data_IF_947218901497
#
_entry.id   IF_947218901497
#
_cell.length_a   1.000
_cell.length_b   1.000
_cell.length_c   1.000
_cell.angle_alpha   90.00
_cell.angle_beta   90.00
_cell.angle_gamma   90.00
#
_symmetry.space_group_name_H-M   'P 1'
#
loop_
_entity.id
_entity.type
_entity.pdbx_description
1 polymer ?
#
# COMPACT_ATOMS: atom_id res chain seq x y z
N UNK A 1 -11.98 -42.97 -12.08
CA UNK A 1 -10.84 -42.69 -11.43
C UNK A 1 -10.44 -41.08 -12.34
N UNK A 2 -11.28 -39.91 -11.55
CA UNK A 2 -11.35 -39.26 -10.20
C UNK A 2 -9.98 -39.16 -10.46
N UNK A 3 -9.47 -37.70 -10.83
CA UNK A 3 -8.37 -36.81 -11.04
C UNK A 3 -8.56 -36.17 -9.76
N UNK A 4 -8.01 -36.36 -8.44
CA UNK A 4 -8.42 -35.80 -7.38
C UNK A 4 -8.01 -34.34 -7.09
N UNK A 5 -8.94 -33.53 -6.37
CA UNK A 5 -8.81 -32.24 -5.71
C UNK A 5 -7.16 -32.12 -5.37
N UNK A 6 -6.49 -30.88 -5.56
CA UNK A 6 -5.41 -30.40 -5.23
C UNK A 6 -6.24 -29.62 -4.17
N UNK A 7 -5.79 -30.23 -3.29
CA UNK A 7 -6.28 -29.34 -1.46
C UNK A 7 -5.42 -27.48 -1.94
N UNK A 8 -6.59 -26.30 -2.15
CA UNK A 8 -6.06 -24.77 -1.31
C UNK A 8 -5.88 -25.52 -0.22
N UNK A 9 -4.66 -25.32 -0.13
CA UNK A 9 -3.89 -25.13 1.50
C UNK A 9 -3.93 -23.60 1.75
N UNK A 10 -5.07 -23.95 3.07
CA UNK A 10 -5.74 -23.19 3.71
C UNK A 10 -5.30 -21.47 4.36
N UNK A 11 -3.97 -21.10 4.30
CA UNK A 11 -3.20 -20.09 4.11
C UNK A 11 -2.27 -19.54 2.67
N UNK A 12 -3.01 -19.10 2.45
CA UNK A 12 -2.57 -17.73 1.19
C UNK A 12 -1.82 -16.93 2.13
N UNK A 13 -1.13 -16.72 2.48
CA UNK A 13 -0.38 -15.48 3.44
C UNK A 13 -0.39 -14.10 1.93
N UNK A 14 -1.46 -13.54 2.23
CA UNK A 14 -1.25 -12.50 1.04
C UNK A 14 -0.10 -11.35 1.52
N UNK A 15 -0.05 -10.26 0.84
CA UNK A 15 1.10 -9.47 1.17
C UNK A 15 0.49 -7.91 0.55
N UNK A 16 1.10 -7.02 0.91
CA UNK A 16 0.71 -5.98 0.59
C UNK A 16 0.86 -5.31 -1.01
N UNK A 17 2.26 -6.05 -1.54
CA UNK A 17 2.58 -6.10 -2.64
C UNK A 17 1.41 -6.60 -3.64
N UNK A 18 0.89 -7.84 -3.37
CA UNK A 18 -0.24 -8.52 -4.05
C UNK A 18 -1.05 -7.67 -4.47
N UNK A 19 -1.84 -6.44 -3.78
CA UNK A 19 -2.88 -5.75 -4.22
C UNK A 19 -2.43 -4.84 -5.33
N UNK A 20 -1.12 -4.75 -5.42
CA UNK A 20 -0.87 -3.67 -6.64
C UNK A 20 -1.46 -3.73 -8.08
N UNK A 21 -1.57 -2.75 -8.89
CA UNK A 21 -2.18 -2.98 -10.09
C UNK A 21 -3.52 -3.21 -9.93
N UNK A 22 -4.03 -4.04 -9.12
CA UNK A 22 -5.22 -4.40 -9.42
C UNK A 22 -6.17 -3.90 -9.40
N UNK A 23 -7.79 -3.80 -10.08
CA UNK A 23 -8.36 -2.77 -10.17
C UNK A 23 -9.45 -2.82 -8.49
N UNK A 24 -9.47 -2.00 -8.07
CA UNK A 24 -10.94 -2.20 -6.78
C UNK A 24 -12.44 -2.05 -7.80
N UNK A 25 -12.96 -3.01 -7.09
CA UNK A 25 -14.04 -3.77 -7.94
C UNK A 25 -15.33 -3.21 -7.14
N UNK A 26 -15.12 -3.43 -5.78
CA UNK A 26 -16.44 -3.41 -4.58
C UNK A 26 -15.32 -3.05 -3.36
N UNK A 27 -16.51 -2.37 -2.36
CA UNK A 27 -15.90 -2.53 -0.73
C UNK A 27 -17.11 -2.62 -0.01
N UNK A 28 -16.43 -3.80 0.65
CA UNK A 28 -17.38 -4.29 1.68
C UNK A 28 -17.00 -3.90 3.34
N UNK A 29 -17.84 -3.35 4.10
CA UNK A 29 -17.40 -3.37 5.03
C UNK A 29 -18.63 -4.10 6.48
N UNK A 30 -18.26 -4.71 7.65
CA UNK A 30 -18.87 -5.01 8.98
C UNK A 30 -18.56 -4.41 9.82
N UNK A 31 -19.45 -3.74 10.33
CA UNK A 31 -19.59 -2.57 11.73
C UNK A 31 -20.32 -3.60 12.48
N UNK A 32 -19.77 -2.89 13.57
CA UNK A 32 -20.09 -3.48 15.02
C UNK A 32 -20.69 -2.51 15.69
N UNK A 33 -22.29 -2.48 16.18
CA UNK A 33 -23.13 -1.97 16.66
C UNK A 33 -23.65 -1.92 18.73
N UNK A 34 -23.19 -1.60 19.49
CA UNK A 34 -23.51 -2.22 20.70
C UNK A 34 -24.36 -1.02 21.22
N UNK A 35 -25.48 -0.62 21.86
CA UNK A 35 -26.04 0.15 22.70
C UNK A 35 -26.35 1.75 21.52
N UNK A 36 -26.20 2.47 22.12
CA UNK A 36 -25.82 4.08 21.90
C UNK A 36 -24.72 4.32 21.41
N UNK A 37 -23.50 3.63 20.94
CA UNK A 37 -22.38 3.64 20.98
C UNK A 37 -21.98 3.88 19.39
N UNK A 38 -21.01 4.76 19.23
CA UNK A 38 -20.53 5.08 17.96
C UNK A 38 -20.49 3.65 17.42
N UNK A 39 -20.85 3.39 15.68
CA UNK A 39 -20.53 1.96 15.05
C UNK A 39 -18.72 1.68 15.07
N UNK A 40 -18.06 0.74 15.21
CA UNK A 40 -16.65 0.17 15.08
C UNK A 40 -16.92 -0.62 13.61
N UNK A 41 -15.66 -0.53 13.19
CA UNK A 41 -15.66 -0.96 11.95
C UNK A 41 -14.73 -2.67 12.72
N UNK A 42 -15.16 -3.80 11.98
CA UNK A 42 -14.56 -4.63 12.39
C UNK A 42 -13.71 -5.37 11.13
N UNK A 43 -14.24 -5.19 9.83
CA UNK A 43 -13.70 -6.19 8.83
C UNK A 43 -13.78 -5.12 7.66
N UNK A 44 -12.80 -5.01 6.79
CA UNK A 44 -12.96 -4.38 5.70
C UNK A 44 -12.52 -5.48 4.30
N UNK A 45 -13.38 -5.38 3.59
CA UNK A 45 -13.05 -6.26 2.09
C UNK A 45 -12.52 -5.30 1.08
N UNK A 46 -11.69 -5.33 0.48
CA UNK A 46 -12.14 -4.80 -0.66
C UNK A 46 -11.57 -5.53 -1.95
N UNK A 47 -12.50 -5.64 -2.70
CA UNK A 47 -12.76 -6.97 -3.85
C UNK A 47 -12.19 -6.52 -4.96
N UNK A 48 -11.10 -7.31 -5.28
CA UNK A 48 -10.04 -7.03 -6.59
C UNK A 48 -9.87 -7.65 -7.59
N UNK A 49 -9.58 -7.05 -8.72
CA UNK A 49 -9.81 -7.87 -9.92
C UNK A 49 -8.91 -8.69 -9.94
N UNK A 50 -9.31 -9.97 -10.19
CA UNK A 50 -7.76 -11.65 -10.78
C UNK A 50 -7.68 -11.77 -9.20
N UNK A 51 -7.97 -11.27 -7.87
CA UNK A 51 -7.49 -11.91 -6.60
C UNK A 51 -8.79 -12.35 -5.72
N UNK A 52 -9.89 -11.18 -6.12
CA UNK A 52 -11.11 -11.94 -5.41
C UNK A 52 -10.95 -10.88 -3.60
N UNK A 53 -12.04 -11.23 -2.60
CA UNK A 53 -12.42 -10.43 -1.80
C UNK A 53 -10.92 -10.58 -1.04
N UNK A 54 -9.86 -9.37 -0.63
CA UNK A 54 -8.86 -9.34 0.43
C UNK A 54 -9.57 -9.08 1.50
N UNK A 55 -9.56 -9.50 2.41
CA UNK A 55 -10.34 -9.26 4.12
C UNK A 55 -9.12 -8.41 4.76
N UNK A 56 -9.28 -7.53 5.47
CA UNK A 56 -8.35 -6.46 6.30
C UNK A 56 -9.16 -6.91 8.00
N UNK A 57 -8.25 -7.34 8.53
CA UNK A 57 -9.14 -7.76 10.01
C UNK A 57 -7.72 -7.45 10.88
N UNK A 58 -8.39 -6.89 12.47
CA UNK A 58 -7.58 -6.76 13.64
C UNK A 58 -7.14 -7.52 14.49
N UNK A 59 -6.53 -8.90 14.74
CA UNK A 59 -6.72 -9.47 15.78
C UNK A 59 -5.64 -9.19 16.82
N UNK A 60 -6.49 -8.45 17.48
CA UNK A 60 -5.44 -7.84 18.23
C UNK A 60 -4.57 -6.47 17.53
N UNK A 61 -3.38 -5.98 18.35
CA UNK A 61 -3.07 -4.35 17.11
C UNK A 61 -2.09 -4.74 15.98
N UNK A 62 -1.93 -5.89 15.33
CA UNK A 62 -1.77 -6.53 14.40
C UNK A 62 -2.57 -6.31 13.17
N UNK A 63 -2.49 -5.57 11.66
CA UNK A 63 -3.12 -5.84 10.30
C UNK A 63 -2.92 -6.99 9.76
N UNK A 64 -4.04 -7.77 9.62
CA UNK A 64 -3.70 -9.04 9.03
C UNK A 64 -4.37 -8.73 7.83
N UNK A 65 -4.21 -9.52 6.16
CA UNK A 65 -4.62 -9.65 5.37
C UNK A 65 -4.97 -11.20 4.89
N UNK A 66 -6.26 -11.20 4.58
CA UNK A 66 -6.64 -12.84 3.80
C UNK A 66 -7.09 -12.46 2.62
N UNK A 67 -7.32 -13.50 1.83
CA UNK A 67 -8.29 -13.43 0.62
C UNK A 67 -9.16 -14.74 1.36
N UNK A 68 -10.75 -13.98 1.55
CA UNK A 68 -11.79 -14.15 2.47
C UNK A 68 -13.20 -13.85 1.55
N UNK A 69 -14.38 -14.39 1.64
CA UNK A 69 -15.36 -13.95 1.74
C UNK A 69 -16.09 -12.82 2.35
N UNK A 70 -17.19 -11.98 2.01
CA UNK A 70 -17.53 -11.43 3.46
C UNK A 70 -18.97 -11.76 3.43
N UNK A 71 -18.72 -12.61 5.10
CA UNK A 71 -19.77 -12.97 5.65
C UNK A 71 -21.40 -12.13 5.85
N UNK A 72 -22.71 -12.94 6.20
CA UNK A 72 -23.98 -12.04 6.39
C UNK A 72 -23.60 -11.50 7.62
N UNK A 73 -25.07 -10.03 7.55
CA UNK A 73 -25.22 -9.63 8.89
C UNK A 73 -25.37 -11.04 9.94
N UNK A 74 -25.19 -9.94 11.41
CA UNK A 74 -25.62 -11.23 12.61
C UNK A 74 -26.32 -10.69 13.87
N UNK A 75 -26.67 -11.25 14.39
CA UNK A 75 -27.19 -10.40 15.92
C UNK A 75 -26.04 -10.85 17.22
N UNK A 76 -25.67 -10.58 18.13
CA UNK A 76 -24.71 -10.66 18.78
C UNK A 76 -25.21 -10.54 20.45
N UNK A 77 -27.04 -10.70 20.17
CA UNK A 77 -27.46 -10.70 21.50
C UNK A 77 -27.21 -9.38 22.11
N UNK A 78 -26.89 -9.47 23.25
CA UNK A 78 -26.70 -8.33 24.27
C UNK A 78 -25.57 -7.61 24.30
N UNK A 79 -24.79 -8.12 23.87
CA UNK A 79 -23.50 -7.59 22.66
C UNK A 79 -23.80 -7.01 21.30
N UNK A 80 -24.97 -6.72 21.13
CA UNK A 80 -25.39 -5.84 20.14
C UNK A 80 -25.23 -6.59 18.20
N UNK A 81 -25.11 -5.86 17.87
CA UNK A 81 -25.53 -6.94 15.98
C UNK A 81 -24.06 -6.03 15.16
N UNK A 82 -24.14 -6.40 14.50
CA UNK A 82 -22.93 -6.83 13.41
C UNK A 82 -23.70 -6.17 11.86
N UNK A 83 -23.48 -5.44 11.04
CA UNK A 83 -23.94 -4.91 9.96
C UNK A 83 -22.63 -4.77 8.96
N UNK A 84 -23.64 -5.48 7.44
CA UNK A 84 -22.36 -5.73 6.56
C UNK A 84 -22.83 -4.82 5.49
N UNK A 85 -22.19 -3.78 4.89
CA UNK A 85 -22.58 -3.06 3.67
C UNK A 85 -21.98 -2.88 2.58
N UNK A 86 -21.85 -2.86 1.63
CA UNK A 86 -21.75 -2.68 0.16
C UNK A 86 -21.32 -1.44 -0.45
N UNK A 87 -20.16 -0.71 -1.12
CA UNK A 87 -19.99 0.55 -1.31
C UNK A 87 -20.62 1.45 -1.29
N UNK A 88 -20.44 1.45 0.38
CA UNK A 88 -20.77 2.66 1.14
C UNK A 88 -20.46 4.05 0.88
N UNK A 89 -20.68 4.79 0.31
CA UNK A 89 -20.39 6.04 0.58
C UNK A 89 -19.42 6.95 0.94
N UNK A 90 -19.50 6.43 2.39
CA UNK A 90 -19.10 7.13 3.93
C UNK A 90 -17.33 6.55 3.62
N UNK A 91 -17.30 5.74 3.06
CA UNK A 91 -16.15 4.66 3.17
C UNK A 91 -15.34 5.34 1.97
N UNK A 92 -14.07 6.00 2.87
CA UNK A 92 -13.05 6.46 1.67
C UNK A 92 -12.75 5.64 0.43
N UNK A 93 -12.41 4.24 0.56
CA UNK A 93 -11.97 3.57 -0.50
C UNK A 93 -13.43 3.25 -1.65
N UNK A 94 -14.63 3.80 -1.37
CA UNK A 94 -15.89 3.66 -2.06
C UNK A 94 -15.40 4.72 -3.30
N UNK A 95 -15.16 5.62 -3.16
CA UNK A 95 -14.67 6.87 -4.16
C UNK A 95 -13.75 6.50 -5.65
N UNK A 96 -12.89 5.01 -5.12
CA UNK A 96 -11.81 4.90 -5.89
C UNK A 96 -12.29 3.32 -6.61
N UNK A 97 -13.37 2.96 -6.91
CA UNK A 97 -14.11 1.93 -7.29
C UNK A 97 -13.82 2.14 -8.67
N UNK A 98 -13.28 1.07 -9.41
CA UNK A 98 -13.01 1.18 -10.85
C UNK A 98 -11.31 1.65 -10.72
N UNK A 99 -10.38 2.01 -9.86
CA UNK A 99 -8.96 2.33 -9.99
C UNK A 99 -8.58 1.28 -9.70
N UNK A 100 -7.21 0.90 -10.78
CA UNK A 100 -5.99 0.51 -10.46
C UNK A 100 -5.35 1.47 -9.05
N UNK A 101 -4.96 -0.37 -7.89
CA UNK A 101 -4.29 0.13 -6.74
C UNK A 101 -2.70 0.30 -6.75
N UNK A 102 -2.40 1.70 -7.09
CA UNK A 102 -0.89 2.23 -7.28
C UNK A 102 0.21 1.95 -6.68
N UNK A 103 -0.37 1.77 -5.32
CA UNK A 103 0.83 1.75 -4.51
C UNK A 103 0.28 1.44 -2.95
N UNK A 104 0.60 0.11 -2.20
CA UNK A 104 0.53 0.03 -0.48
C UNK A 104 1.76 -0.02 -0.08
N UNK A 105 1.35 0.57 1.25
CA UNK A 105 2.82 0.82 1.71
C UNK A 105 2.77 0.41 3.60
N UNK A 106 3.63 0.05 4.00
CA UNK A 106 3.33 0.25 5.44
C UNK A 106 3.46 1.61 6.34
N UNK A 107 2.66 1.46 6.60
CA UNK A 107 2.65 2.64 7.86
C UNK A 107 3.10 2.40 9.70
N UNK A 108 4.39 2.90 9.83
CA UNK A 108 4.78 2.78 11.06
C UNK A 108 4.21 3.95 11.96
N UNK A 109 3.89 3.42 13.39
CA UNK A 109 3.89 4.60 14.48
C UNK A 109 5.10 4.50 15.08
N UNK A 110 5.65 5.43 15.03
CA UNK A 110 6.75 6.20 16.40
C UNK A 110 6.83 7.39 17.24
N UNK A 111 6.92 7.19 17.91
CA UNK A 111 6.98 7.87 19.27
C UNK A 111 5.19 7.74 20.10
N UNK A 112 4.56 6.82 19.66
CA UNK A 112 3.67 6.23 20.52
C UNK A 112 4.38 5.17 21.91
N UNK A 113 3.09 5.35 22.25
CA UNK A 113 3.88 4.00 23.95
C UNK A 113 3.58 2.28 23.25
N UNK A 114 3.31 2.13 21.87
CA UNK A 114 3.12 0.88 21.45
C UNK A 114 4.44 0.91 20.03
N UNK A 115 5.43 0.57 19.75
CA UNK A 115 5.94 0.03 18.73
C UNK A 115 5.66 -1.29 17.88
N UNK A 116 4.65 -0.69 16.98
CA UNK A 116 4.02 -1.92 16.32
C UNK A 116 3.16 -1.50 14.57
N UNK A 117 3.37 -2.42 13.78
CA UNK A 117 2.92 -1.96 12.67
C UNK A 117 1.28 -1.46 12.58
N UNK A 118 1.69 -0.13 11.98
CA UNK A 118 0.31 0.73 12.41
C UNK A 118 -0.74 0.74 11.40
N UNK A 119 -0.67 0.06 9.83
CA UNK A 119 -1.47 0.16 9.25
C UNK A 119 -1.29 0.46 7.42
N UNK A 120 -1.71 0.76 6.57
CA UNK A 120 -1.58 0.50 5.29
C UNK A 120 -2.09 1.76 4.45
N UNK A 121 -0.90 2.52 3.79
CA UNK A 121 -1.54 3.76 2.87
C UNK A 121 -1.20 2.61 1.30
N UNK A 122 -2.55 3.46 1.34
CA UNK A 122 -2.99 3.10 -0.58
C UNK A 122 -2.77 4.44 -1.18
N UNK A 123 -2.62 4.25 -2.57
CA UNK A 123 -2.57 4.92 -3.40
C UNK A 123 -2.99 4.31 -4.58
N UNK A 124 -4.15 5.12 -4.75
CA UNK A 124 -4.76 5.47 -6.36
C UNK A 124 -4.41 6.77 -7.20
N UNK A 125 -5.41 6.74 -8.52
CA UNK A 125 -4.92 7.81 -9.55
C UNK A 125 -5.64 8.73 -9.05
N UNK A 126 -6.63 8.35 -8.31
CA UNK A 126 -7.53 9.70 -7.49
C UNK A 126 -7.11 10.35 -6.08
N UNK A 127 -6.18 9.86 -5.77
CA UNK A 127 -6.06 10.18 -4.01
C UNK A 127 -5.20 8.78 -3.27
N UNK A 128 -5.14 9.25 -2.43
CA UNK A 128 -4.74 8.79 -0.76
C UNK A 128 -6.12 7.93 -0.17
N UNK A 129 -5.36 6.91 0.65
CA UNK A 129 -6.54 6.45 1.95
C UNK A 129 -5.41 5.90 2.62
N UNK A 130 -5.61 6.05 3.72
CA UNK A 130 -4.59 4.84 4.56
C UNK A 130 -6.06 4.33 5.50
N UNK A 131 -5.02 2.90 5.89
CA UNK A 131 -6.06 2.22 6.40
C UNK A 131 -5.08 1.90 8.10
N UNK A 132 -5.57 1.91 9.07
CA UNK A 132 -4.86 1.62 10.34
C UNK A 132 -5.18 0.41 11.25
N UNK A 133 -4.33 -0.16 11.91
CA UNK A 133 -4.77 -1.06 12.61
C UNK A 133 -4.55 -0.02 14.19
N UNK A 134 -5.56 0.30 15.14
CA UNK A 134 -5.57 1.41 16.50
C UNK A 134 -6.39 0.61 17.14
N UNK A 135 -5.64 0.27 18.61
CA UNK A 135 -6.69 -0.59 19.54
C UNK A 135 -7.62 -1.57 19.37
N UNK A 136 -6.82 -2.12 18.64
CA UNK A 136 -7.88 -3.45 18.06
C UNK A 136 -9.24 -3.02 16.96
N UNK A 137 -9.56 -2.16 16.57
CA UNK A 137 -10.06 -1.31 15.61
C UNK A 137 -9.20 -0.88 14.54
N UNK A 138 -10.02 -1.00 13.29
CA UNK A 138 -9.56 -0.87 11.70
C UNK A 138 -10.55 0.89 11.75
N UNK A 139 -9.49 1.62 11.16
CA UNK A 139 -9.80 2.97 11.24
C UNK A 139 -9.05 3.08 9.43
N UNK A 140 -10.19 3.79 9.05
CA UNK A 140 -10.21 4.48 7.43
C UNK A 140 -10.00 6.03 7.61
N UNK A 141 -8.84 6.21 6.97
CA UNK A 141 -8.49 7.64 6.74
C UNK A 141 -8.47 8.54 5.63
N UNK A 142 -8.65 9.67 5.14
CA UNK A 142 -7.92 10.04 4.17
C UNK A 142 -6.52 11.03 4.35
N UNK A 143 -5.83 11.13 3.87
CA UNK A 143 -4.04 12.05 3.76
C UNK A 143 -4.40 13.20 5.21
N UNK A 144 -5.45 14.01 4.46
CA UNK A 144 -6.02 15.22 4.92
C UNK A 144 -6.51 15.02 6.48
N UNK A 145 -7.13 14.13 6.99
CA UNK A 145 -8.40 13.71 8.13
C UNK A 145 -7.40 13.19 9.24
N UNK A 146 -6.07 13.35 9.13
CA UNK A 146 -5.27 11.89 10.45
C UNK A 146 -5.06 13.07 11.60
N UNK A 147 -5.29 14.17 11.57
CA UNK A 147 -5.30 15.18 13.07
C UNK A 147 -3.84 15.21 13.87
N UNK A 148 -4.22 14.78 15.07
CA UNK A 148 -2.54 14.75 16.17
C UNK A 148 -1.78 13.50 16.20
N UNK A 149 -2.44 12.55 15.33
CA UNK A 149 -2.03 11.02 14.95
C UNK A 149 -1.08 11.16 13.54
N UNK A 150 -1.14 12.30 12.50
CA UNK A 150 -0.26 12.22 11.20
C UNK A 150 1.00 12.33 11.71
N UNK A 151 1.56 13.43 12.75
CA UNK A 151 2.77 13.30 13.16
C UNK A 151 3.53 12.01 13.81
N UNK A 152 2.61 10.85 14.28
CA UNK A 152 3.28 9.81 14.43
C UNK A 152 3.23 8.41 13.42
N UNK A 153 2.88 8.81 12.71
CA UNK A 153 2.51 7.84 10.98
C UNK A 153 3.78 7.99 10.39
N UNK A 154 4.97 6.82 10.19
CA UNK A 154 5.95 6.94 9.34
C UNK A 154 5.82 6.05 8.50
N UNK A 155 5.74 6.54 7.41
CA UNK A 155 6.05 5.74 6.18
C UNK A 155 7.85 6.13 5.81
N UNK A 156 8.44 4.95 5.43
CA UNK A 156 10.05 5.09 4.45
C UNK A 156 9.99 5.58 3.53
N UNK A 157 9.34 6.86 3.27
CA UNK A 157 9.28 7.45 2.01
C UNK A 157 10.30 8.52 1.69
N UNK A 158 11.13 8.79 2.49
CA UNK A 158 11.60 10.07 2.33
C UNK A 158 13.45 9.80 2.18
N UNK A 159 13.43 9.53 0.91
CA UNK A 159 15.36 9.31 0.22
C UNK A 159 16.34 10.13 0.49
N UNK A 160 17.61 10.06 1.35
CA UNK A 160 19.02 10.61 1.46
C UNK A 160 19.58 10.36 0.54
N UNK A 161 19.72 9.31 -0.44
CA UNK A 161 20.45 9.28 -1.56
C UNK A 161 19.95 8.54 -2.87
N UNK A 162 20.08 9.51 -3.71
CA UNK A 162 19.60 9.02 -5.42
C UNK A 162 20.92 8.89 -6.65
N UNK A 163 20.46 7.45 -6.87
CA UNK A 163 22.20 7.81 -7.75
C UNK A 163 21.17 7.17 -9.14
N UNK A 164 21.54 7.79 -10.21
CA UNK A 164 21.32 7.51 -11.55
C UNK A 164 22.19 6.32 -12.15
N UNK A 165 21.29 5.35 -12.51
CA UNK A 165 22.49 4.38 -13.12
C UNK A 165 22.48 4.37 -14.50
N UNK A 166 21.60 5.02 -15.64
CA UNK A 166 22.29 5.52 -17.01
C UNK A 166 21.13 7.04 -17.19
N UNK A 167 21.79 7.60 -18.56
CA UNK A 167 21.31 8.68 -18.66
C UNK A 167 20.49 7.94 -20.08
N UNK A 168 20.51 7.05 -20.49
CA UNK A 168 19.71 6.44 -21.73
C UNK A 168 18.33 5.70 -21.52
N UNK A 169 17.42 4.80 -21.98
CA UNK A 169 16.84 4.58 -22.08
C UNK A 169 16.98 3.16 -21.41
N UNK A 170 16.07 2.44 -20.48
CA UNK A 170 14.77 3.04 -19.61
C UNK A 170 15.69 4.18 -18.66
N UNK A 171 14.69 5.12 -17.93
CA UNK A 171 15.51 6.08 -17.03
C UNK A 171 15.38 4.95 -15.68
N UNK A 172 16.87 4.98 -14.77
CA UNK A 172 16.79 4.22 -13.58
C UNK A 172 17.73 4.65 -12.52
N UNK A 173 17.03 4.57 -11.14
CA UNK A 173 17.69 4.63 -10.23
C UNK A 173 17.85 3.79 -9.06
N UNK A 174 18.79 3.69 -8.65
CA UNK A 174 19.05 3.11 -7.18
C UNK A 174 18.31 4.38 -5.90
N UNK A 175 18.03 4.09 -4.90
CA UNK A 175 17.90 5.08 -4.02
C UNK A 175 17.56 4.17 -2.62
N UNK A 176 17.73 4.78 -1.63
CA UNK A 176 18.09 4.86 0.01
C UNK A 176 17.51 5.71 0.58
N UNK A 177 16.31 4.58 1.22
CA UNK A 177 15.52 5.57 2.41
C UNK A 177 16.10 6.10 3.53
N UNK A 178 15.43 6.77 4.25
CA UNK A 178 15.92 7.27 5.43
C UNK A 178 16.02 5.98 6.85
N UNK A 179 15.51 4.76 6.11
CA UNK A 179 15.71 3.77 7.33
C UNK A 179 16.86 2.85 6.95
N UNK A 180 17.32 3.32 5.43
CA UNK A 180 18.36 2.34 5.01
C UNK A 180 17.54 1.16 4.08
N UNK A 181 16.50 1.13 3.20
CA UNK A 181 15.92 0.38 2.78
C UNK A 181 16.12 0.71 0.84
N UNK A 182 17.12 -0.05 0.16
CA UNK A 182 17.22 0.36 -0.46
C UNK A 182 16.29 -0.04 -1.96
N UNK A 183 15.84 0.85 -2.82
CA UNK A 183 14.98 1.30 -3.55
C UNK A 183 15.47 1.05 -5.37
N UNK A 184 15.09 0.62 -6.16
CA UNK A 184 15.02 0.43 -7.66
C UNK A 184 14.14 1.11 -8.27
N UNK A 185 14.12 2.23 -8.40
CA UNK A 185 13.15 3.41 -9.59
C UNK A 185 13.39 2.87 -10.77
N UNK A 186 12.58 2.74 -11.73
CA UNK A 186 12.06 2.48 -13.17
C UNK A 186 11.19 3.19 -13.81
N UNK A 187 11.73 3.37 -14.91
CA UNK A 187 11.06 4.05 -15.94
C UNK A 187 11.04 3.68 -17.17
N UNK A 188 9.62 3.05 -17.70
CA UNK A 188 10.16 2.72 -19.33
C UNK A 188 8.62 3.02 -19.80
N UNK A 189 8.21 2.84 -21.39
CA UNK A 189 6.89 3.13 -21.80
C UNK A 189 6.08 3.98 -21.23
N UNK A 190 5.94 4.64 -20.04
CA UNK A 190 5.15 5.44 -19.47
C UNK A 190 4.89 4.52 -18.34
N UNK A 191 5.48 3.90 -17.90
CA UNK A 191 5.09 2.60 -16.57
C UNK A 191 6.32 3.12 -15.58
N UNK A 192 5.95 3.22 -14.43
CA UNK A 192 7.19 3.77 -13.26
C UNK A 192 6.59 2.65 -12.63
N UNK A 193 7.65 2.18 -12.14
CA UNK A 193 8.04 1.00 -10.60
C UNK A 193 8.90 1.94 -9.72
N UNK A 194 8.96 0.90 -8.60
CA UNK A 194 9.15 1.77 -7.11
C UNK A 194 9.56 -0.10 -6.97
N UNK A 195 10.31 -0.69 -6.52
CA UNK A 195 10.49 -1.59 -6.14
C UNK A 195 11.92 -2.17 -4.80
N UNK A 196 11.37 -2.91 -3.87
CA UNK A 196 12.00 -2.98 -2.67
C UNK A 196 12.86 -3.79 -2.97
N UNK A 197 14.13 -3.51 -2.69
CA UNK A 197 15.01 -4.88 -2.88
C UNK A 197 15.26 -5.34 -1.52
N UNK A 198 15.03 -6.63 -1.51
CA UNK A 198 14.76 -7.16 -0.01
C UNK A 198 15.96 -8.13 -0.18
N UNK A 199 16.50 -8.55 -0.90
CA UNK A 199 18.29 -9.11 -0.61
C UNK A 199 19.16 -8.38 -1.13
N UNK A 200 20.44 -8.30 -0.36
CA UNK A 200 21.52 -7.95 -0.39
C UNK A 200 22.03 -7.87 -2.34
N UNK A 201 22.17 -9.38 -2.70
CA UNK A 201 22.06 -9.48 -4.06
C UNK A 201 20.78 -9.47 -5.07
N UNK A 202 20.12 -8.74 -4.54
CA UNK A 202 18.83 -8.41 -5.27
C UNK A 202 18.27 -9.09 -6.05
N UNK A 203 18.65 -10.07 -5.90
CA UNK A 203 17.24 -11.91 -6.47
C UNK A 203 15.72 -11.42 -5.89
N UNK A 204 15.57 -10.70 -4.44
CA UNK A 204 14.12 -10.82 -4.30
C UNK A 204 14.11 -9.40 -4.13
N UNK A 205 12.89 -8.65 -5.17
CA UNK A 205 12.19 -7.53 -5.08
C UNK A 205 11.03 -7.58 -4.90
N UNK A 206 10.27 -6.70 -4.37
CA UNK A 206 8.48 -6.48 -3.81
C UNK A 206 8.43 -5.19 -4.43
N UNK A 207 7.13 -5.39 -5.75
CA UNK A 207 6.85 -3.69 -5.88
C UNK A 207 6.48 -3.17 -4.87
N UNK A 208 6.45 -1.83 -4.65
CA UNK A 208 6.07 -1.15 -3.73
C UNK A 208 4.85 -0.23 -4.44
N UNK A 209 5.12 0.69 -5.53
CA UNK A 209 4.59 1.78 -6.54
C UNK A 209 4.51 1.03 -8.08
N UNK A 210 3.29 1.35 -8.52
CA UNK A 210 3.46 0.72 -10.38
C UNK A 210 2.38 1.46 -10.21
N UNK A 211 2.43 2.20 -11.74
CA UNK A 211 1.84 2.93 -12.23
C UNK A 211 1.93 3.09 -13.88
N UNK A 212 1.17 3.80 -14.85
CA UNK A 212 1.04 3.69 -16.06
C UNK A 212 0.26 5.58 -16.27
N UNK A 213 1.08 6.53 -17.34
CA UNK A 213 1.12 7.40 -17.20
C UNK A 213 0.26 7.57 -19.06
N UNK A 214 0.23 7.13 -19.66
CA UNK A 214 0.14 6.78 -20.41
C UNK A 214 0.70 7.37 -22.11
N UNK A 215 1.37 7.87 -21.63
CA UNK A 215 2.36 8.85 -22.85
C UNK A 215 3.20 7.96 -23.25
N UNK A 216 3.47 6.62 -23.11
CA UNK A 216 4.47 5.78 -23.74
C UNK A 216 5.86 5.73 -23.69
N UNK A 217 6.31 6.88 -22.31
CA UNK A 217 7.97 7.40 -22.98
C UNK A 217 8.68 6.62 -22.26
N UNK A 218 9.97 6.35 -22.41
CA UNK A 218 10.60 5.82 -22.07
C UNK A 218 11.44 6.92 -21.03
N UNK A 219 11.73 8.02 -20.44
CA UNK A 219 12.18 8.86 -20.05
C UNK A 219 11.08 9.95 -19.50
N UNK A 220 11.58 10.33 -17.66
CA UNK A 220 11.23 11.09 -17.24
C UNK A 220 12.41 11.85 -15.96
N UNK A 221 11.72 13.34 -15.81
CA UNK A 221 12.44 13.74 -14.98
C UNK A 221 12.46 13.15 -13.67
N UNK A 222 13.50 13.33 -12.46
CA UNK A 222 13.55 12.54 -11.09
C UNK A 222 12.62 13.32 -10.43
N UNK A 223 12.20 14.77 -10.37
CA UNK A 223 11.58 15.27 -9.97
C UNK A 223 9.95 15.11 -10.05
N UNK A 224 9.86 14.61 -11.48
CA UNK A 224 8.44 14.11 -11.64
C UNK A 224 8.06 12.48 -11.00
N UNK A 225 9.04 11.39 -11.47
CA UNK A 225 8.93 10.52 -10.83
C UNK A 225 9.00 10.53 -9.19
N UNK A 226 9.58 11.30 -8.62
CA UNK A 226 9.29 11.51 -7.03
C UNK A 226 7.97 11.77 -6.54
N UNK A 227 6.84 12.60 -7.38
CA UNK A 227 5.57 13.24 -7.66
C UNK A 227 4.82 12.08 -7.52
N UNK A 228 5.20 11.22 -9.01
CA UNK A 228 4.23 9.90 -9.38
C UNK A 228 4.13 9.17 -8.33
N UNK A 229 5.40 8.84 -7.53
CA UNK A 229 5.64 7.40 -6.42
C UNK A 229 5.38 8.04 -5.78
N UNK A 230 5.16 8.95 -5.03
CA UNK A 230 4.82 9.68 -3.83
C UNK A 230 5.83 9.81 -2.62
N UNK A 231 7.83 9.15 -3.57
CA UNK A 231 8.72 9.34 -2.33
C UNK A 231 8.85 11.24 -2.48
N UNK A 232 9.73 11.31 -1.75
CA UNK A 232 10.25 12.71 -1.73
C UNK A 232 11.66 12.97 -1.21
N UNK A 233 12.69 13.70 -1.45
CA UNK A 233 14.02 13.45 -0.81
C UNK A 233 14.09 14.78 0.25
N UNK A 234 15.20 13.85 1.56
CA UNK A 234 14.81 14.70 2.64
C UNK A 234 16.04 15.60 2.23
N UNK A 235 15.91 16.97 3.23
CA UNK A 235 16.99 17.70 3.19
C UNK A 235 18.28 17.28 2.86
N UNK A 236 19.16 18.09 1.89
CA UNK A 236 20.24 17.61 1.52
C UNK A 236 20.50 16.41 1.39
N UNK A 237 19.63 15.45 0.34
CA UNK A 237 19.82 14.33 -0.35
C UNK A 237 21.03 14.54 -1.22
N UNK A 238 21.55 13.79 -1.37
CA UNK A 238 22.73 13.03 -2.18
C UNK A 238 22.10 12.92 -3.35
N UNK A 239 22.07 13.24 -4.86
CA UNK A 239 21.63 13.12 -5.64
C UNK A 239 22.48 13.02 -7.23
N UNK A 240 22.82 11.99 -7.42
CA UNK A 240 24.10 11.67 -8.51
C UNK A 240 23.80 11.22 -9.66
N UNK A 241 24.27 11.83 -10.62
CA UNK A 241 23.94 12.00 -12.36
C UNK A 241 25.26 10.58 -12.38
N UNK A 242 24.69 9.42 -13.22
CA UNK A 242 25.57 8.67 -14.04
C UNK A 242 27.09 9.42 -14.16
N UNK A 243 28.03 9.20 -13.42
CA UNK A 243 29.50 9.55 -14.18
C UNK A 243 29.56 9.59 -15.72
N UNK A 244 29.96 10.60 -16.34
CA UNK A 244 30.49 10.12 -17.70
C UNK A 244 32.01 9.18 -17.57
N UNK A 245 32.05 7.95 -17.46
CA UNK A 245 33.11 7.30 -17.21
C UNK A 245 34.82 8.27 -17.21
N UNK A 246 35.14 8.07 -16.29
CA UNK A 246 36.21 9.23 -16.46
C UNK A 246 37.29 8.63 -17.27
N UNK A 247 37.50 9.37 -18.75
CA UNK A 247 38.36 8.87 -19.57
C UNK A 247 39.62 9.31 -18.68
N UNK A 248 40.34 8.69 -18.09
CA UNK A 248 41.88 8.73 -17.91
C UNK A 248 42.22 8.60 -19.51
N UNK A 249 42.85 9.69 -19.18
CA UNK A 249 44.59 9.78 -20.32
C UNK A 249 45.47 9.11 -19.83
#
# INVERSE_FOLDING_TARGET
MACEHAGMDEDEQIYPADLLGRRLLRVTTSWHRHGGAEPALLHLWLHLADLGPVRFHTPGEQLELTVDQPHGPYSMGEHGSVSVLEDSPEVAFTRFLGQPVCSVRDVEYRNGPVEKLGGLTFQFPGGTVHLLAFQDELVITEAADLGAVDPHLHEDVTLVRVERITHGFPAQWYAWTTAGRRLLLHYRHGTGTVEHQISEDGTDCRDWTSWEDGTGRGEIELAAFLDRSGLRLAPGAEVSEPGAAGVRR
#
